data_IF_060816342257
#
_entry.id   IF_060816342257
#
_cell.length_a   1.000
_cell.length_b   1.000
_cell.length_c   1.000
_cell.angle_alpha   90.00
_cell.angle_beta   90.00
_cell.angle_gamma   90.00
#
_symmetry.space_group_name_H-M   'P 1'
#
loop_
_entity.id
_entity.type
_entity.pdbx_description
1 polymer ?
#
# COMPACT_ATOMS: atom_id res chain seq x y z
N UNK A 1 0.04 -16.15 -1.90
CA UNK A 1 1.60 -16.37 -2.14
C UNK A 1 2.23 -16.13 -0.41
N UNK A 2 1.25 -15.31 0.26
CA UNK A 2 1.68 -15.43 1.64
C UNK A 2 1.15 -16.52 2.03
N UNK A 3 -0.06 -17.52 1.81
CA UNK A 3 -0.31 -18.28 2.75
C UNK A 3 0.71 -19.90 2.28
N UNK A 4 1.92 -19.72 1.78
CA UNK A 4 2.68 -20.60 1.86
C UNK A 4 3.99 -20.51 2.82
N UNK A 5 3.93 -19.53 2.98
CA UNK A 5 4.81 -19.52 4.37
C UNK A 5 4.19 -19.44 5.53
N UNK A 6 2.93 -19.66 5.84
CA UNK A 6 2.29 -19.76 6.81
C UNK A 6 1.95 -21.14 7.38
N UNK A 7 2.45 -22.25 6.79
CA UNK A 7 2.01 -23.45 7.08
C UNK A 7 0.42 -23.90 6.77
N UNK A 8 -0.57 -23.22 5.99
CA UNK A 8 -1.72 -23.11 5.92
C UNK A 8 -2.73 -23.69 5.06
N UNK A 9 -3.70 -24.17 4.80
CA UNK A 9 -3.53 -25.18 3.41
C UNK A 9 -4.86 -24.04 2.70
N UNK A 10 -4.73 -23.04 3.34
CA UNK A 10 -6.24 -21.51 2.99
C UNK A 10 -6.05 -20.66 3.66
N UNK A 11 -6.84 -19.68 2.06
CA UNK A 11 -6.41 -18.30 2.24
C UNK A 11 -7.74 -18.24 2.35
N UNK A 12 -7.77 -17.52 3.67
CA UNK A 12 -9.55 -17.14 4.52
C UNK A 12 -9.30 -15.64 4.35
N UNK A 13 -10.05 -15.18 3.85
CA UNK A 13 -11.00 -13.40 3.96
C UNK A 13 -11.51 -13.11 5.45
N UNK A 14 -11.53 -12.38 6.23
CA UNK A 14 -10.11 -11.07 5.74
C UNK A 14 -8.90 -12.17 6.62
N UNK A 15 -8.13 -11.64 5.91
CA UNK A 15 -6.30 -11.82 6.79
C UNK A 15 -5.65 -10.07 6.81
N UNK A 16 -5.20 -9.31 7.92
CA UNK A 16 -4.45 -8.57 8.04
C UNK A 16 -3.19 -8.72 8.22
N UNK A 17 -1.99 -7.86 7.23
CA UNK A 17 -0.77 -8.53 7.43
C UNK A 17 -0.06 -6.94 7.36
N UNK A 18 0.43 -6.81 8.94
CA UNK A 18 1.49 -5.64 9.00
C UNK A 18 2.81 -5.98 9.16
N UNK A 19 3.45 -4.83 8.34
CA UNK A 19 4.55 -5.08 8.14
C UNK A 19 5.68 -6.29 7.24
N UNK A 20 4.84 -7.02 7.06
CA UNK A 20 5.05 -8.09 5.88
C UNK A 20 4.67 -9.12 7.28
N UNK A 21 4.67 -8.67 8.57
CA UNK A 21 4.60 -10.24 9.89
C UNK A 21 3.03 -9.96 9.83
N UNK A 22 2.34 -11.24 10.45
CA UNK A 22 1.52 -11.91 10.19
C UNK A 22 0.13 -11.58 11.74
N UNK A 23 -0.79 -11.10 10.82
CA UNK A 23 -2.42 -11.71 11.08
C UNK A 23 -2.69 -11.61 13.15
N UNK A 24 -3.19 -10.28 12.95
CA UNK A 24 -3.94 -10.14 13.95
C UNK A 24 -5.32 -10.07 13.56
N UNK A 25 -6.05 -10.95 13.40
CA UNK A 25 -7.54 -10.61 13.35
C UNK A 25 -8.34 -10.00 14.28
N UNK A 26 -8.22 -8.75 14.37
CA UNK A 26 -8.93 -7.60 14.71
C UNK A 26 -9.11 -7.21 15.98
N UNK A 27 -7.44 -7.32 16.27
CA UNK A 27 -6.76 -6.35 17.73
C UNK A 27 -6.08 -5.07 17.40
N UNK A 28 -7.08 -3.93 17.29
CA UNK A 28 -6.52 -2.56 17.35
C UNK A 28 -5.56 -2.50 18.34
N UNK A 29 -5.14 -3.00 19.76
CA UNK A 29 -3.83 -2.92 20.15
C UNK A 29 -2.57 -3.52 19.82
N UNK A 30 -2.78 -4.67 19.17
CA UNK A 30 -1.82 -5.63 18.67
C UNK A 30 -1.21 -4.34 17.70
N UNK A 31 -2.29 -4.40 16.92
CA UNK A 31 -1.82 -2.69 15.82
C UNK A 31 -1.15 -2.09 16.00
N UNK A 32 -1.22 -1.10 16.98
CA UNK A 32 -0.88 -0.34 17.75
C UNK A 32 0.56 -0.32 18.08
N UNK A 33 0.95 -1.70 19.15
CA UNK A 33 2.39 -2.28 19.57
C UNK A 33 2.84 -2.67 18.15
N UNK A 34 2.89 -2.89 17.22
CA UNK A 34 3.39 -3.18 16.04
C UNK A 34 4.05 -2.11 15.33
N UNK A 35 3.57 -1.28 14.84
CA UNK A 35 3.23 0.40 15.13
C UNK A 35 4.26 1.08 15.82
N UNK A 36 4.77 0.70 16.57
CA UNK A 36 5.30 1.65 17.99
C UNK A 36 6.63 1.25 18.88
N UNK A 37 6.82 0.12 17.91
CA UNK A 37 7.97 0.06 17.61
C UNK A 37 9.23 0.57 17.01
N UNK A 38 10.34 0.92 17.82
CA UNK A 38 11.75 1.67 16.51
C UNK A 38 12.02 1.04 15.74
N UNK A 39 11.66 1.14 14.62
CA UNK A 39 12.09 0.57 13.62
C UNK A 39 13.45 1.69 12.83
N UNK A 40 14.56 0.54 12.60
CA UNK A 40 15.13 1.24 12.56
C UNK A 40 15.50 0.81 10.24
N UNK A 41 14.56 1.88 10.10
CA UNK A 41 14.05 1.73 8.81
C UNK A 41 14.63 2.80 7.39
N UNK A 42 14.56 2.90 6.46
CA UNK A 42 14.83 3.46 5.66
C UNK A 42 13.60 4.92 5.03
N UNK A 43 14.22 5.95 5.10
CA UNK A 43 13.23 7.04 5.08
C UNK A 43 13.27 7.65 3.49
N UNK A 44 11.90 6.83 3.53
CA UNK A 44 11.07 7.41 2.17
C UNK A 44 10.61 8.17 1.90
N UNK A 45 10.46 9.10 1.23
CA UNK A 45 9.96 10.37 0.83
C UNK A 45 9.37 10.11 -0.38
N UNK A 46 7.45 10.44 -0.52
CA UNK A 46 6.72 10.29 -1.85
C UNK A 46 6.14 12.09 -1.72
N UNK A 47 6.70 12.54 -3.16
CA UNK A 47 5.73 13.66 -3.41
C UNK A 47 5.73 13.38 -5.02
N UNK A 48 4.45 14.53 -5.25
CA UNK A 48 3.78 14.38 -6.34
C UNK A 48 3.85 16.41 -7.34
N UNK A 49 4.24 16.23 -8.15
CA UNK A 49 4.77 17.64 -8.72
C UNK A 49 4.86 17.51 -10.93
N UNK A 50 4.65 18.23 -11.12
CA UNK A 50 4.61 18.21 -12.41
C UNK A 50 4.19 16.90 -13.12
N UNK A 51 2.77 16.73 -12.89
CA UNK A 51 2.54 15.31 -13.02
C UNK A 51 3.33 14.09 -13.22
N UNK A 52 4.39 14.16 -12.44
CA UNK A 52 5.50 13.35 -11.81
C UNK A 52 5.12 12.38 -10.15
N UNK A 53 4.99 11.43 -10.12
CA UNK A 53 5.44 10.91 -8.44
C UNK A 53 6.49 10.65 -8.25
N UNK A 54 7.20 11.40 -7.37
CA UNK A 54 8.69 11.24 -7.41
C UNK A 54 9.18 10.79 -5.67
N UNK A 55 9.83 9.21 -6.25
CA UNK A 55 9.88 8.50 -4.68
C UNK A 55 11.79 8.68 -4.21
N UNK A 56 12.39 9.06 -3.31
CA UNK A 56 13.26 8.90 -3.11
C UNK A 56 13.59 8.40 -1.71
N UNK A 57 14.59 7.86 -2.13
CA UNK A 57 15.23 6.45 -0.64
C UNK A 57 16.44 7.62 0.06
N UNK A 58 16.71 7.82 1.11
CA UNK A 58 17.93 7.68 1.63
C UNK A 58 18.77 6.61 2.31
N UNK A 59 20.33 7.27 2.37
CA UNK A 59 21.02 6.12 2.55
C UNK A 59 20.78 5.31 4.15
N UNK A 60 21.14 3.95 3.79
CA UNK A 60 21.11 3.11 4.87
C UNK A 60 21.99 2.30 4.91
N UNK A 61 23.57 2.15 5.62
CA UNK A 61 24.71 1.48 4.98
C UNK A 61 24.35 -0.32 6.18
N UNK A 62 24.77 -1.38 5.29
CA UNK A 62 24.30 -2.16 5.43
C UNK A 62 23.11 -2.85 5.30
N UNK A 63 22.07 -2.08 4.92
CA UNK A 63 20.49 -2.43 4.40
C UNK A 63 21.04 -3.80 3.17
N UNK A 64 20.26 -4.71 3.27
CA UNK A 64 19.83 -5.96 2.68
C UNK A 64 18.99 -5.22 1.28
N UNK A 65 19.76 -6.05 0.28
CA UNK A 65 18.97 -5.62 -0.89
C UNK A 65 17.35 -5.78 -1.01
N UNK A 66 16.61 -4.82 -1.10
CA UNK A 66 15.36 -4.46 -1.29
C UNK A 66 14.69 -4.25 -2.91
N UNK A 67 13.07 -4.55 -2.66
CA UNK A 67 12.44 -4.71 -3.97
C UNK A 67 11.75 -2.58 -3.42
N UNK A 68 12.04 -1.74 -4.51
CA UNK A 68 11.34 -0.67 -4.42
C UNK A 68 9.88 -0.73 -4.89
N UNK A 69 8.87 -0.92 -4.31
CA UNK A 69 7.21 -1.42 -4.77
C UNK A 69 6.52 -0.04 -4.63
N UNK A 70 5.80 0.44 -5.58
CA UNK A 70 4.81 1.53 -5.71
C UNK A 70 3.33 0.56 -5.76
N UNK A 71 2.63 1.49 -5.18
CA UNK A 71 1.12 0.81 -4.71
C UNK A 71 0.34 1.39 -5.04
N UNK A 72 -0.45 1.90 -6.04
CA UNK A 72 -1.81 2.78 -6.09
C UNK A 72 -2.80 2.35 -5.83
N UNK A 73 -3.76 2.94 -5.01
CA UNK A 73 -5.00 2.69 -4.05
C UNK A 73 -5.54 3.76 -4.58
N UNK A 74 -7.26 3.13 -4.35
CA UNK A 74 -8.38 3.96 -4.47
C UNK A 74 -8.87 4.42 -2.64
N UNK A 75 -8.89 5.39 -2.37
CA UNK A 75 -8.46 5.12 -0.95
C UNK A 75 -10.44 5.41 -0.20
N UNK A 76 -10.69 5.46 -0.78
CA UNK A 76 -12.82 5.42 -0.45
C UNK A 76 -13.65 5.18 -1.47
N UNK A 77 -14.27 4.22 -1.76
CA UNK A 77 -15.58 3.57 -2.25
C UNK A 77 -16.69 3.39 -1.44
N UNK A 78 -18.11 3.62 -2.39
CA UNK A 78 -19.02 3.38 -1.81
C UNK A 78 -19.41 2.52 -3.13
N UNK A 79 -20.55 1.48 -2.53
CA UNK A 79 -21.28 0.69 -3.41
C UNK A 79 -22.86 0.49 -3.06
N UNK A 80 -23.20 0.57 -3.66
CA UNK A 80 -24.77 0.02 -3.45
C UNK A 80 -24.98 -1.58 -3.20
N UNK A 81 -25.18 -2.35 -2.38
CA UNK A 81 -26.09 -4.28 -2.20
C UNK A 81 -27.18 -4.20 -2.89
N UNK A 82 -27.32 -4.57 -4.40
CA UNK A 82 -28.00 -4.77 -4.86
C UNK A 82 -29.17 -5.83 -4.59
N UNK A 83 -28.51 -7.04 -4.03
CA UNK A 83 -29.35 -8.32 -3.98
C UNK A 83 -28.83 -8.81 -2.72
N UNK A 84 -29.48 -9.64 -1.69
CA UNK A 84 -29.31 -10.75 -1.05
C UNK A 84 -29.77 -10.09 0.49
N UNK A 85 -29.45 -10.77 1.30
CA UNK A 85 -29.55 -10.59 3.02
C UNK A 85 -29.53 -8.82 3.16
N UNK A 86 -28.23 -8.43 2.63
CA UNK A 86 -27.77 -7.04 2.57
C UNK A 86 -28.39 -5.98 1.84
N UNK A 87 -29.27 -6.25 0.82
CA UNK A 87 -29.68 -5.37 -0.06
C UNK A 87 -30.39 -3.95 0.54
N UNK A 88 -30.14 -3.05 -0.15
CA UNK A 88 -30.63 -1.83 0.59
C UNK A 88 -29.71 -1.20 1.23
N UNK A 89 -28.09 -1.68 1.58
CA UNK A 89 -27.41 -1.61 2.29
C UNK A 89 -25.96 -0.59 1.31
N UNK A 90 -25.29 0.14 2.20
CA UNK A 90 -23.97 0.44 1.16
C UNK A 90 -22.95 -0.48 1.86
N UNK A 91 -21.61 -0.13 1.37
CA UNK A 91 -20.56 -1.14 1.36
C UNK A 91 -19.27 0.23 1.66
N UNK A 92 -18.85 0.59 2.40
CA UNK A 92 -17.64 1.36 2.60
C UNK A 92 -16.70 0.35 2.42
N UNK A 93 -15.71 0.62 1.22
CA UNK A 93 -14.28 0.23 1.03
C UNK A 93 -13.05 1.24 1.17
N UNK A 94 -11.85 0.89 1.71
CA UNK A 94 -10.67 1.63 2.00
C UNK A 94 -9.53 1.01 1.72
N UNK A 95 -8.94 1.96 0.76
CA UNK A 95 -7.24 1.52 0.43
C UNK A 95 -7.64 0.33 -0.82
N UNK A 96 -8.29 0.30 -1.67
CA UNK A 96 -8.61 -0.57 -2.68
C UNK A 96 -7.29 -0.37 -3.85
N UNK A 97 -6.54 -1.35 -3.71
CA UNK A 97 -5.59 -1.31 -4.70
C UNK A 97 -5.73 -1.48 -6.19
N UNK A 98 -5.44 -0.56 -6.65
CA UNK A 98 -5.47 -0.51 -8.07
C UNK A 98 -4.29 -1.43 -9.31
N UNK A 99 -3.00 -0.94 -8.44
CA UNK A 99 -2.09 -1.27 -9.25
C UNK A 99 -0.65 -1.64 -8.41
N UNK A 100 0.46 -2.44 -8.38
CA UNK A 100 1.61 -2.88 -8.21
C UNK A 100 2.60 -2.59 -8.71
N UNK A 101 3.64 -1.58 -8.48
CA UNK A 101 4.71 -2.09 -9.49
C UNK A 101 6.08 -2.00 -8.64
N UNK A 102 7.03 -2.61 -9.15
CA UNK A 102 8.32 -2.55 -8.61
C UNK A 102 9.29 -1.51 -9.33
N UNK A 103 9.78 -0.54 -9.05
CA UNK A 103 10.62 0.64 -9.49
C UNK A 103 11.85 -0.14 -9.53
N UNK A 104 12.10 -0.61 -8.71
CA UNK A 104 13.48 -1.35 -8.97
C UNK A 104 14.12 -2.01 -7.48
N UNK A 105 15.68 -2.14 -7.50
CA UNK A 105 16.20 -2.71 -6.51
C UNK A 105 16.75 -1.31 -5.54
N UNK A 106 16.98 -2.12 -4.34
CA UNK A 106 17.73 -0.85 -3.67
C UNK A 106 18.92 -1.03 -2.43
N UNK A 107 20.03 -1.07 -2.27
CA UNK A 107 20.80 -1.59 -1.89
C UNK A 107 21.84 -0.61 -0.86
N UNK A 108 20.58 -0.26 0.13
CA UNK A 108 21.32 1.08 1.23
C UNK A 108 22.17 2.17 0.59
N UNK A 109 21.82 2.39 -0.68
CA UNK A 109 22.54 3.86 -1.51
C UNK A 109 21.34 4.96 -1.54
N UNK A 110 21.32 6.12 -1.46
CA UNK A 110 20.58 7.25 -2.13
C UNK A 110 19.92 7.05 -3.36
N UNK A 111 18.96 6.71 -3.49
CA UNK A 111 18.08 6.56 -4.89
C UNK A 111 16.91 7.07 -5.18
N UNK A 112 16.47 7.14 -6.15
CA UNK A 112 15.40 8.27 -6.70
C UNK A 112 15.08 7.65 -7.73
N UNK A 113 13.32 7.61 -8.08
CA UNK A 113 12.37 6.94 -8.84
C UNK A 113 11.36 8.08 -9.20
N UNK A 114 11.15 8.64 -10.90
CA UNK A 114 10.25 9.41 -11.35
C UNK A 114 8.90 8.43 -11.83
N UNK A 115 7.97 8.87 -11.49
CA UNK A 115 6.53 7.88 -12.43
C UNK A 115 6.19 8.59 -13.10
N UNK A 116 5.53 8.80 -14.39
CA UNK A 116 4.09 9.88 -14.75
C UNK A 116 3.06 9.37 -14.18
N UNK A 117 2.55 10.33 -13.66
CA UNK A 117 0.64 10.17 -13.08
C UNK A 117 0.20 9.44 -14.48
N UNK A 118 0.14 9.82 -15.63
CA UNK A 118 -0.22 9.27 -16.95
C UNK A 118 -0.14 7.85 -16.62
N UNK A 119 0.83 7.27 -16.39
CA UNK A 119 0.95 6.62 -16.73
C UNK A 119 0.48 5.29 -15.23
N UNK A 120 -0.09 5.61 -14.17
CA UNK A 120 -0.65 4.87 -13.01
C UNK A 120 -2.43 4.69 -13.74
N UNK A 121 -3.15 4.29 -12.69
CA UNK A 121 -4.75 3.73 -13.00
C UNK A 121 -5.39 5.00 -12.80
N UNK A 122 -6.06 5.22 -13.90
CA UNK A 122 -6.76 6.63 -14.07
C UNK A 122 -7.71 6.87 -12.65
N UNK A 123 -8.78 5.68 -11.93
CA UNK A 123 -8.95 6.07 -10.40
C UNK A 123 -8.51 5.86 -9.43
N UNK A 124 -6.86 5.91 -9.26
CA UNK A 124 -6.09 5.72 -8.22
C UNK A 124 -6.27 7.18 -7.66
N UNK A 125 -6.80 6.90 -6.33
CA UNK A 125 -5.91 8.56 -5.35
C UNK A 125 -5.14 8.87 -5.18
N UNK A 126 -4.48 8.01 -4.38
CA UNK A 126 -3.37 7.67 -3.58
C UNK A 126 -1.96 6.90 -4.27
N UNK A 127 -0.80 6.83 -3.81
CA UNK A 127 -0.02 5.76 -3.64
C UNK A 127 0.67 5.70 -2.83
N UNK A 128 1.03 4.60 -2.38
CA UNK A 128 2.30 4.08 -1.40
C UNK A 128 3.47 3.54 -1.96
N UNK A 129 4.69 3.04 -1.12
CA UNK A 129 5.69 3.12 -1.58
C UNK A 129 6.04 2.61 -0.55
N UNK A 130 6.47 1.12 -0.84
CA UNK A 130 7.19 0.10 0.04
C UNK A 130 8.91 -0.58 0.08
N UNK A 131 9.44 -0.03 0.49
CA UNK A 131 10.32 -0.95 0.35
C UNK A 131 10.75 -2.10 1.21
N UNK A 132 11.02 -3.26 0.66
CA UNK A 132 10.88 -4.56 1.53
C UNK A 132 12.20 -5.40 1.24
N UNK A 133 12.70 -5.86 1.79
CA UNK A 133 14.22 -6.62 1.63
C UNK A 133 13.37 -8.24 0.53
N UNK A 134 14.23 -8.79 -0.19
CA UNK A 134 14.25 -9.48 -0.74
C UNK A 134 13.73 -11.00 0.14
N UNK A 135 13.08 -11.71 -0.69
CA UNK A 135 12.27 -13.21 0.13
C UNK A 135 11.50 -12.80 1.52
N UNK A 136 10.74 -11.80 0.88
CA UNK A 136 9.29 -11.33 1.97
C UNK A 136 10.17 -11.21 3.35
N UNK A 137 11.41 -10.18 3.80
CA UNK A 137 11.72 -9.65 4.98
C UNK A 137 10.32 -8.39 5.58
N UNK A 138 10.92 -8.46 6.69
CA UNK A 138 9.91 -7.09 7.14
C UNK A 138 9.96 -6.15 6.22
N UNK A 139 8.91 -5.02 5.85
CA UNK A 139 8.68 -3.53 5.52
C UNK A 139 9.65 -2.13 6.02
N UNK A 140 10.90 -1.87 5.83
CA UNK A 140 11.66 -1.65 6.53
C UNK A 140 11.99 -0.09 5.82
N UNK A 141 10.46 0.22 4.99
CA UNK A 141 10.44 1.80 4.78
C UNK A 141 9.01 1.83 3.97
N UNK A 142 8.88 2.81 4.20
CA UNK A 142 7.47 3.45 3.73
C UNK A 142 6.98 4.73 3.86
N UNK A 143 5.87 5.42 2.65
CA UNK A 143 5.72 6.61 2.69
C UNK A 143 4.25 5.84 1.82
N UNK A 144 3.23 7.30 1.58
CA UNK A 144 2.38 7.40 0.92
C UNK A 144 1.75 9.01 0.83
N UNK A 145 1.50 9.25 -0.28
CA UNK A 145 1.03 10.57 -0.53
C UNK A 145 -0.29 10.59 -1.61
N UNK A 146 -1.04 11.78 -1.37
CA UNK A 146 -2.56 11.88 -2.82
C UNK A 146 -1.64 11.71 -3.96
N UNK A 147 -2.21 11.62 -5.17
CA UNK A 147 -2.11 11.75 -6.09
C UNK A 147 -2.74 12.75 -6.82
N UNK A 148 -4.41 13.10 -6.36
CA UNK A 148 -4.85 14.66 -6.65
C UNK A 148 -5.13 15.29 -5.54
N UNK A 149 -4.71 16.73 -5.48
CA UNK A 149 -5.53 17.53 -5.20
C UNK A 149 -6.96 17.31 -4.93
N UNK A 150 -7.63 16.91 -3.61
CA UNK A 150 -9.12 16.77 -2.98
C UNK A 150 -10.48 17.20 -4.58
N UNK A 151 -11.05 16.07 -4.99
CA UNK A 151 -11.72 16.15 -5.76
C UNK A 151 -13.02 15.23 -5.98
N UNK A 152 -13.66 15.06 -5.10
CA UNK A 152 -14.61 13.87 -4.74
C UNK A 152 -15.61 14.03 -5.61
N UNK A 153 -15.54 12.83 -6.71
CA UNK A 153 -16.58 12.71 -7.69
C UNK A 153 -17.21 11.41 -7.00
N UNK A 154 -18.45 11.34 -6.63
CA UNK A 154 -19.61 10.59 -6.62
C UNK A 154 -20.10 10.29 -8.01
N UNK A 155 -19.92 9.19 -8.62
CA UNK A 155 -20.41 8.57 -9.67
C UNK A 155 -21.84 7.91 -8.85
N UNK A 156 -22.93 8.65 -9.20
CA UNK A 156 -24.09 7.63 -8.92
C UNK A 156 -24.33 6.28 -10.16
N UNK A 157 -24.55 5.47 -9.36
CA UNK A 157 -25.19 4.34 -10.04
C UNK A 157 -26.35 5.19 -10.97
N UNK A 158 -26.57 4.41 -12.50
CA UNK A 158 -27.55 4.73 -13.61
C UNK A 158 -28.39 3.82 -13.13
N UNK A 159 -29.51 3.72 -13.43
CA UNK A 159 -30.94 2.70 -13.36
C UNK A 159 -30.79 1.40 -14.10
#
# INVERSE_FOLDING_TARGET
VYARNLHRSSVYTPQLVVDGQVDSLGDPQAVARALSEHRDGVLVTVTVRDAQVRVELGAHLGAPDSDVVLVTYLRHSVSAIGRGENAGRNLEEFNIVRGIRTLGTWQGEVRGFDVPVSALPPDATDAAVLVQPHRQAPIIGAAAHALRSSGVTVRAAQP
#
